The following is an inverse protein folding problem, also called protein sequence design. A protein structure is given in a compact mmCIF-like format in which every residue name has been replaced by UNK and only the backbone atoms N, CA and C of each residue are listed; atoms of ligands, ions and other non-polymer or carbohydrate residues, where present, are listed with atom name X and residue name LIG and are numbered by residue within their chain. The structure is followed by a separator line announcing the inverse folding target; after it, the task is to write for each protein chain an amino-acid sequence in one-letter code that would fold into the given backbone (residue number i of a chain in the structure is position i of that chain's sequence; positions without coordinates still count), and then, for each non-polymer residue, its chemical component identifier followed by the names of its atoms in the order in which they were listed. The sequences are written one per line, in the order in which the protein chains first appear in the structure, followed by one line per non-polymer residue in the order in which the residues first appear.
data_IF_418144319223
#
_entry.id   IF_418144319223
#
_cell.length_a   1.000
_cell.length_b   1.000
_cell.length_c   1.000
_cell.angle_alpha   90.00
_cell.angle_beta   90.00
_cell.angle_gamma   90.00
#
_symmetry.space_group_name_H-M   'P 1'
#
loop_
_entity.id
_entity.type
_entity.pdbx_description
1 polymer ?
#
# COMPACT_ATOMS: atom_id res chain seq x y z
N UNK A 1 12.63 2.94 14.41
CA UNK A 1 11.27 3.39 13.84
C UNK A 1 9.77 3.62 15.01
N UNK A 2 9.19 4.87 15.54
CA UNK A 2 7.88 4.76 15.99
C UNK A 2 6.82 3.95 15.16
N UNK A 3 6.19 3.05 15.74
CA UNK A 3 4.97 3.13 14.92
C UNK A 3 3.66 3.77 15.65
N UNK A 4 3.63 5.02 15.80
CA UNK A 4 2.85 5.21 17.02
C UNK A 4 2.03 5.98 16.07
N UNK A 5 0.50 6.04 16.28
CA UNK A 5 -0.28 6.70 15.98
C UNK A 5 -0.50 8.33 16.80
N UNK A 6 -0.32 9.46 15.74
CA UNK A 6 -0.68 10.47 16.57
C UNK A 6 -2.50 10.32 16.79
N UNK A 7 -2.37 11.38 18.40
CA UNK A 7 -3.49 10.86 18.89
C UNK A 7 -4.19 12.81 18.41
N UNK A 8 -3.39 13.42 18.14
CA UNK A 8 -4.58 14.82 18.17
C UNK A 8 -4.84 14.80 16.95
N UNK A 9 -5.23 13.92 15.85
CA UNK A 9 -5.94 14.00 14.46
C UNK A 9 -7.66 13.46 14.20
N UNK A 10 -8.33 13.99 13.57
CA UNK A 10 -9.30 13.50 13.10
C UNK A 10 -9.33 12.24 12.68
N UNK A 11 -8.23 12.21 11.78
CA UNK A 11 -8.12 10.56 11.39
C UNK A 11 -7.26 9.57 12.05
N UNK A 12 -8.25 9.50 13.36
CA UNK A 12 -7.66 7.96 14.17
C UNK A 12 -8.59 6.80 13.49
N UNK A 13 -7.71 5.68 13.75
CA UNK A 13 -7.97 4.45 13.71
C UNK A 13 -7.93 3.54 14.44
N UNK A 14 -8.37 2.40 14.92
CA UNK A 14 -8.33 1.12 15.99
C UNK A 14 -6.75 0.80 15.71
N UNK A 15 -6.05 0.85 16.96
CA UNK A 15 -4.53 0.37 16.77
C UNK A 15 -4.38 -0.54 16.16
N UNK A 16 -5.06 -1.73 15.79
CA UNK A 16 -4.94 -2.44 14.95
C UNK A 16 -4.65 -2.75 13.65
N UNK A 17 -6.05 -1.98 13.03
CA UNK A 17 -6.44 -1.04 11.88
C UNK A 17 -5.13 -0.38 11.55
N UNK A 18 -4.58 0.91 12.60
CA UNK A 18 -3.50 1.50 11.67
C UNK A 18 -2.42 0.51 11.44
N UNK A 19 -2.04 -0.01 12.53
CA UNK A 19 -0.45 -0.81 11.94
C UNK A 19 -0.75 -1.78 10.86
N UNK A 20 -1.80 -2.37 11.03
CA UNK A 20 -1.94 -3.47 9.62
C UNK A 20 -2.14 -2.44 8.03
N UNK A 21 -2.04 -1.11 8.44
CA UNK A 21 -2.55 -0.42 7.36
C UNK A 21 -1.14 0.29 6.97
N UNK A 22 -0.12 0.68 8.00
CA UNK A 22 1.03 0.80 7.87
C UNK A 22 1.87 0.24 7.05
N UNK A 23 1.88 -1.40 8.09
CA UNK A 23 2.22 -2.67 7.23
C UNK A 23 2.30 -2.86 6.13
N UNK A 24 1.05 -2.77 5.51
CA UNK A 24 0.39 -2.86 4.25
C UNK A 24 1.10 -1.85 3.39
N UNK A 25 0.99 -0.48 3.73
CA UNK A 25 2.04 0.34 2.73
C UNK A 25 3.16 0.42 2.72
N UNK A 26 4.03 -0.31 3.57
CA UNK A 26 5.39 -0.65 3.26
C UNK A 26 5.61 -2.21 2.31
N UNK A 27 4.88 -2.69 2.21
CA UNK A 27 5.01 -3.88 1.63
C UNK A 27 4.85 -3.46 0.04
N UNK A 28 4.00 -2.14 -0.61
CA UNK A 28 3.62 -1.49 -1.89
C UNK A 28 4.51 -2.16 -2.78
N UNK A 29 6.28 -2.20 -2.69
CA UNK A 29 7.52 -2.38 -3.69
C UNK A 29 7.30 -3.91 -3.58
N UNK A 30 7.07 -4.77 -2.96
CA UNK A 30 7.41 -6.18 -2.71
C UNK A 30 5.92 -6.38 -3.80
N UNK A 31 4.81 -5.48 -3.46
CA UNK A 31 3.39 -6.20 -4.48
C UNK A 31 3.65 -5.56 -5.57
N UNK A 32 4.39 -4.54 -5.77
CA UNK A 32 4.89 -3.80 -7.34
C UNK A 32 5.17 -4.86 -8.40
N UNK A 33 6.54 -5.16 -7.28
CA UNK A 33 7.62 -6.76 -8.18
C UNK A 33 7.03 -7.44 -8.22
N UNK A 34 5.91 -8.16 -7.52
CA UNK A 34 5.16 -9.51 -7.52
C UNK A 34 4.13 -9.09 -8.74
N UNK A 35 3.48 -8.17 -9.05
CA UNK A 35 2.58 -8.23 -10.18
C UNK A 35 3.24 -8.12 -11.24
N UNK A 36 4.52 -7.41 -11.19
CA UNK A 36 5.80 -7.64 -12.47
C UNK A 36 5.63 -8.48 -13.18
N UNK A 37 5.83 -9.42 -12.29
CA UNK A 37 6.69 -10.88 -12.48
C UNK A 37 5.28 -11.62 -13.18
N UNK A 38 4.03 -11.89 -12.25
CA UNK A 38 2.77 -12.00 -13.10
C UNK A 38 2.53 -11.69 -14.17
N UNK A 39 2.88 -10.73 -14.55
CA UNK A 39 2.56 -10.20 -16.30
C UNK A 39 3.83 -10.64 -17.25
N UNK A 40 5.07 -10.56 -16.73
CA UNK A 40 5.85 -10.88 -17.88
C UNK A 40 5.61 -12.22 -18.11
N UNK A 41 5.90 -12.89 -19.27
CA UNK A 41 6.06 -14.06 -19.89
C UNK A 41 7.03 -14.93 -19.56
N UNK A 42 6.77 -15.75 -18.98
CA UNK A 42 8.41 -16.76 -18.35
C UNK A 42 8.95 -17.80 -20.06
N UNK A 43 9.88 -17.18 -20.30
CA UNK A 43 10.78 -18.09 -21.77
C UNK A 43 10.49 -19.30 -21.46
N UNK A 44 10.23 -20.11 -22.32
CA UNK A 44 9.87 -21.62 -22.29
C UNK A 44 8.56 -21.87 -21.48
N UNK A 45 7.81 -21.08 -21.29
CA UNK A 45 6.10 -21.04 -20.80
C UNK A 45 5.92 -21.92 -21.62
N UNK A 46 5.06 -23.44 -21.26
CA UNK A 46 4.50 -24.31 -21.95
C UNK A 46 3.35 -23.30 -22.63
N UNK A 47 2.39 -24.22 -23.65
CA UNK A 47 1.05 -23.54 -24.01
C UNK A 47 0.25 -23.73 -22.76
N UNK A 48 -0.55 -22.21 -22.61
CA UNK A 48 -1.41 -21.71 -21.55
C UNK A 48 -2.28 -22.72 -22.01
N UNK A 49 -3.19 -23.69 -20.66
CA UNK A 49 -3.73 -24.08 -21.07
C UNK A 49 -4.98 -23.08 -20.23
N UNK A 50 -5.66 -22.38 -20.66
CA UNK A 50 -7.08 -21.98 -20.21
C UNK A 50 -7.60 -22.00 -18.60
N UNK A 51 -7.75 -21.02 -18.06
CA UNK A 51 -7.93 -21.11 -16.30
C UNK A 51 -9.30 -21.76 -16.45
N UNK A 52 -9.10 -23.16 -15.56
CA UNK A 52 -10.71 -23.69 -15.34
C UNK A 52 -11.27 -22.90 -14.53
N UNK A 53 -11.17 -21.97 -13.44
CA UNK A 53 -11.94 -21.56 -13.14
C UNK A 53 -12.21 -22.24 -11.62
N UNK A 54 -11.16 -23.40 -11.64
CA UNK A 54 -11.23 -24.36 -10.24
C UNK A 54 -10.70 -23.86 -9.26
N UNK A 55 -11.14 -23.81 -8.09
CA UNK A 55 -10.27 -23.04 -6.96
C UNK A 55 -8.75 -23.24 -6.67
N UNK A 56 -8.63 -25.36 -7.22
CA UNK A 56 -7.50 -26.28 -6.82
C UNK A 56 -6.46 -25.60 -7.89
N UNK A 57 -6.96 -24.63 -9.16
CA UNK A 57 -6.32 -24.51 -10.66
C UNK A 57 -4.85 -23.54 -10.14
N UNK A 58 -3.49 -24.01 -9.82
CA UNK A 58 -2.54 -22.84 -10.10
C UNK A 58 -2.88 -21.36 -10.74
N UNK A 59 -3.30 -21.48 -11.96
CA UNK A 59 -3.63 -20.48 -13.08
C UNK A 59 -4.78 -19.53 -12.21
N UNK A 60 -5.94 -20.22 -11.67
CA UNK A 60 -7.28 -19.57 -11.13
C UNK A 60 -6.77 -19.02 -9.75
N UNK A 61 -5.64 -19.36 -8.96
CA UNK A 61 -5.07 -18.72 -7.74
C UNK A 61 -4.40 -17.76 -7.87
N UNK A 62 -3.29 -17.93 -9.08
CA UNK A 62 -2.76 -17.00 -9.74
C UNK A 62 -3.03 -15.39 -9.74
N UNK A 63 -4.64 -15.84 -10.62
CA UNK A 63 -5.30 -14.84 -11.37
C UNK A 63 -6.25 -14.27 -9.91
N UNK A 64 -6.61 -14.39 -9.08
CA UNK A 64 -7.21 -14.16 -7.81
C UNK A 64 -5.71 -13.54 -6.80
N UNK A 65 -4.87 -14.10 -7.15
CA UNK A 65 -3.62 -13.50 -6.29
C UNK A 65 -3.58 -12.30 -6.87
N UNK A 66 -2.88 -11.98 -8.19
CA UNK A 66 -2.93 -11.27 -8.73
C UNK A 66 -3.79 -9.61 -8.66
N UNK A 67 -4.94 -10.14 -8.76
CA UNK A 67 -6.21 -9.21 -8.41
C UNK A 67 -5.63 -8.30 -7.46
N UNK A 68 -5.87 -9.18 -6.27
CA UNK A 68 -6.09 -8.60 -5.12
C UNK A 68 -4.86 -7.91 -4.58
N UNK A 69 -3.57 -8.03 -5.15
CA UNK A 69 -2.73 -7.22 -4.92
C UNK A 69 -2.87 -5.86 -6.07
N UNK A 70 -3.42 -5.81 -6.74
CA UNK A 70 -3.46 -4.98 -7.39
C UNK A 70 -4.58 -3.80 -7.03
N UNK A 71 -5.43 -4.77 -6.15
CA UNK A 71 -6.27 -3.17 -5.59
C UNK A 71 -5.69 -3.19 -4.52
N UNK A 72 -4.59 -3.47 -3.59
CA UNK A 72 -3.87 -2.87 -2.46
C UNK A 72 -3.20 -1.97 -3.19
N UNK A 73 -2.51 -2.05 -4.37
CA UNK A 73 -1.64 -1.28 -5.01
C UNK A 73 -2.64 0.01 -5.57
N UNK A 74 -3.56 -0.44 -5.97
CA UNK A 74 -4.01 0.95 -6.41
C UNK A 74 -4.71 1.30 -5.23
N UNK A 75 -5.65 1.06 -4.03
CA UNK A 75 -5.92 1.78 -2.74
C UNK A 75 -4.82 2.46 -2.33
N UNK A 76 -3.70 2.27 -2.45
CA UNK A 76 -2.16 3.10 -2.07
C UNK A 76 -1.62 4.21 -2.45
N UNK A 77 -1.90 4.18 -4.19
CA UNK A 77 -1.80 4.98 -5.27
C UNK A 77 -3.29 6.08 -4.95
N UNK A 78 -4.14 5.57 -5.17
CA UNK A 78 -5.31 6.85 -4.48
C UNK A 78 -5.16 7.69 -3.65
N UNK A 79 -4.54 7.24 -2.21
CA UNK A 79 -5.04 7.94 -1.74
C UNK A 79 -3.51 8.63 -1.49
N UNK A 80 -2.50 8.81 -1.97
CA UNK A 80 -1.34 8.79 -2.46
C UNK A 80 -1.12 9.94 -3.15
N UNK A 81 -2.37 9.93 -4.04
CA UNK A 81 -2.14 11.31 -5.15
C UNK A 81 -2.91 12.29 -4.57
N UNK A 82 -3.41 12.07 -3.35
CA UNK A 82 -4.15 12.84 -2.49
C UNK A 82 -3.07 13.40 -1.60
N UNK A 83 -2.03 13.77 -1.33
CA UNK A 83 -0.69 14.14 -0.38
C UNK A 83 -0.39 15.13 -1.24
N UNK A 84 -0.53 16.84 -1.20
CA UNK A 84 0.18 17.86 -1.24
C UNK A 84 1.27 17.17 -1.96
N UNK A 85 2.25 17.64 -3.04
CA UNK A 85 3.25 17.15 -4.22
C UNK A 85 3.98 17.37 -3.09
N UNK A 86 4.25 18.51 -2.21
CA UNK A 86 5.57 19.02 -1.72
C UNK A 86 5.76 18.35 -0.46
N UNK A 87 4.95 17.57 0.16
CA UNK A 87 4.91 16.81 1.02
C UNK A 87 5.47 15.15 0.63
N UNK A 88 4.57 14.72 -0.10
CA UNK A 88 4.77 13.31 -0.88
C UNK A 88 5.98 12.41 -0.15
N UNK A 89 7.05 12.80 -1.11
CA UNK A 89 8.27 12.40 -1.15
C UNK A 89 9.03 12.09 0.80
N UNK A 90 8.53 13.00 1.41
CA UNK A 90 9.06 13.31 2.59
C UNK A 90 7.90 11.94 3.48
N UNK A 91 6.63 12.01 3.57
CA UNK A 91 6.09 11.14 3.95
C UNK A 91 6.30 9.44 3.62
N UNK A 92 6.12 9.97 2.23
CA UNK A 92 6.75 8.18 1.64
C UNK A 92 7.71 7.52 2.49
N UNK A 93 8.85 8.59 2.25
CA UNK A 93 10.11 8.15 2.44
C UNK A 93 10.17 7.98 4.24
N UNK A 94 9.16 8.14 4.90
CA UNK A 94 8.70 7.92 6.34
C UNK A 94 8.84 6.81 6.97
N UNK A 95 7.36 6.77 5.77
CA UNK A 95 6.62 5.33 6.18
C UNK A 95 7.33 4.29 5.68
N UNK A 96 8.12 4.48 4.48
CA UNK A 96 9.12 2.96 3.84
C UNK A 96 10.29 2.68 4.55
N UNK A 97 10.83 3.85 5.14
CA UNK A 97 12.64 3.49 5.52
C UNK A 97 12.47 3.99 6.96
N UNK A 98 11.61 4.63 7.64
CA UNK A 98 11.95 5.73 8.61
C UNK A 98 12.70 6.82 9.00
N UNK A 99 12.79 7.36 7.56
CA UNK A 99 13.25 8.54 7.24
C UNK A 99 12.63 10.14 7.85
N UNK A 100 13.70 10.67 8.67
CA UNK A 100 13.05 11.45 9.25
C UNK A 100 12.21 12.69 8.20
N UNK A 101 11.08 13.13 8.60
CA UNK A 101 10.80 14.27 7.74
C UNK A 101 11.68 15.53 6.88
N UNK A 102 11.51 15.71 5.81
CA UNK A 102 12.06 17.45 5.58
C UNK A 102 12.09 18.70 6.78
N UNK A 103 13.42 19.17 6.70
CA UNK A 103 13.04 20.44 7.78
C UNK A 103 11.80 21.63 6.55
N UNK A 104 11.91 21.25 5.65
CA UNK A 104 11.07 22.45 4.88
C UNK A 104 9.66 22.68 5.24
N UNK A 105 8.68 22.04 6.15
CA UNK A 105 7.76 22.49 7.37
C UNK A 105 7.85 21.79 8.40
N UNK A 106 6.92 22.21 9.37
CA UNK A 106 6.74 21.52 10.39
C UNK A 106 6.16 20.50 10.53
N UNK A 107 7.52 19.80 11.80
CA UNK A 107 7.00 17.85 11.65
C UNK A 107 5.29 17.85 12.11
N UNK A 108 4.57 18.66 12.61
CA UNK A 108 3.36 18.53 12.99
C UNK A 108 2.42 18.57 11.51
N UNK A 109 3.02 19.39 10.65
CA UNK A 109 2.41 19.39 9.05
C UNK A 109 2.05 18.01 8.50
N UNK A 110 3.52 17.35 8.78
CA UNK A 110 4.17 15.77 7.88
C UNK A 110 3.08 14.80 8.95
N UNK A 111 3.05 14.99 10.24
CA UNK A 111 2.13 14.38 11.20
C UNK A 111 1.03 14.31 10.59
N UNK A 112 0.26 15.28 10.30
CA UNK A 112 -1.35 15.62 9.96
C UNK A 112 -1.46 15.33 9.04
N UNK A 113 -0.59 15.35 8.03
CA UNK A 113 -0.87 14.49 6.18
C UNK A 113 -0.75 13.17 6.24
N UNK A 114 0.30 12.41 6.91
CA UNK A 114 0.63 11.56 7.63
C UNK A 114 -0.95 10.41 7.46
N UNK A 115 -1.29 11.29 8.93
CA UNK A 115 -2.10 10.38 9.60
C UNK A 115 -3.43 10.28 8.54
N UNK A 116 -3.67 11.48 7.69
CA UNK A 116 -4.39 11.59 6.30
C UNK A 116 -4.26 10.55 5.69
N UNK A 117 -3.50 10.34 5.11
CA UNK A 117 -2.82 9.18 4.25
C UNK A 117 -3.30 7.86 4.80
N UNK A 118 -2.47 7.83 5.94
CA UNK A 118 -2.87 6.41 6.59
C UNK A 118 -4.19 5.91 6.81
N UNK A 119 -5.12 6.55 6.96
CA UNK A 119 -6.73 6.81 7.13
C UNK A 119 -7.08 6.41 5.96
N UNK A 120 -6.74 6.95 4.82
CA UNK A 120 -7.31 7.26 3.46
C UNK A 120 -7.30 5.83 2.55
N UNK A 121 -5.97 5.08 2.72
CA UNK A 121 -5.62 3.96 2.40
C UNK A 121 -6.63 2.90 3.44
N UNK A 122 -6.57 2.68 4.83
CA UNK A 122 -7.27 1.95 5.71
C UNK A 122 -8.87 1.90 5.11
N UNK A 123 -9.76 3.07 4.66
CA UNK A 123 -10.86 3.30 4.00
C UNK A 123 -11.01 2.74 2.60
N UNK A 124 -10.05 2.85 1.55
CA UNK A 124 -10.05 2.16 0.31
C UNK A 124 -9.63 1.02 0.73
N UNK A 125 -8.87 0.27 1.39
CA UNK A 125 -8.99 -0.95 1.52
C UNK A 125 -10.22 -1.97 2.52
N UNK A 126 -10.99 -1.10 2.68
CA UNK A 126 -12.28 -1.76 3.57
C UNK A 126 -11.76 -2.24 5.05
N UNK A 127 -10.37 -1.95 5.43
CA UNK A 127 -10.17 -2.20 7.25
C UNK A 127 -10.76 -0.95 7.72
N UNK A 128 -11.71 -0.39 7.70
CA UNK A 128 -12.71 0.12 8.28
C UNK A 128 -14.14 1.06 7.84
#
# INVERSE_FOLDING_TARGET
MKDYQRKKTKYILPAAVYHKTLWTIRDYHRLKDEVSTMITPKSGGGEGTPPSGDPGDPTYNLAVKYSQYLDIIQAIDEARNNIPREYDLGIWNNIQYGARYPQDAERSTYGHIKSRFVYEVAINLHFV
#
